data_IF_543931084324
#
_entry.id   IF_543931084324
#
_cell.length_a   1.000
_cell.length_b   1.000
_cell.length_c   1.000
_cell.angle_alpha   90.00
_cell.angle_beta   90.00
_cell.angle_gamma   90.00
#
_symmetry.space_group_name_H-M   'P 1'
#
loop_
_entity.id
_entity.type
_entity.pdbx_description
1 polymer ?
#
# COMPACT_ATOMS: atom_id res chain seq x y z
N UNK A 1 -9.77 5.66 -16.32
CA UNK A 1 -8.54 6.31 -15.85
C UNK A 1 -7.70 5.29 -15.34
N UNK A 2 -6.74 4.97 -15.73
CA UNK A 2 -5.53 4.40 -15.09
C UNK A 2 -4.69 4.84 -14.14
N UNK A 3 -4.27 3.84 -13.21
CA UNK A 3 -3.61 4.79 -11.91
C UNK A 3 -2.14 3.43 -11.54
N UNK A 4 -1.21 3.84 -11.55
CA UNK A 4 -0.55 3.47 -10.95
C UNK A 4 -0.70 2.56 -9.48
N UNK A 5 -0.92 1.32 -8.82
CA UNK A 5 -0.87 1.09 -7.90
C UNK A 5 0.28 0.87 -7.04
N UNK A 6 0.34 1.37 -5.67
CA UNK A 6 1.63 0.97 -5.21
C UNK A 6 1.01 -0.11 -4.33
N UNK A 7 1.60 -0.77 -3.45
CA UNK A 7 1.37 -1.80 -2.47
C UNK A 7 2.94 -2.63 -1.82
N UNK A 8 1.90 -3.64 -1.01
CA UNK A 8 3.36 -4.41 -0.48
C UNK A 8 4.60 -3.74 0.35
N UNK A 9 4.48 -2.77 0.71
CA UNK A 9 5.40 -2.11 1.25
C UNK A 9 5.40 -2.67 2.75
N UNK A 10 6.59 -2.98 2.64
CA UNK A 10 7.45 -3.82 4.21
C UNK A 10 8.77 -3.13 4.47
N UNK A 11 9.04 -2.77 5.71
CA UNK A 11 10.24 -2.35 6.35
C UNK A 11 10.79 -3.09 7.22
N UNK A 12 11.66 -4.23 7.25
CA UNK A 12 12.11 -5.11 8.75
C UNK A 12 12.26 -4.30 9.83
N UNK A 13 11.42 -4.62 11.32
CA UNK A 13 12.02 -3.06 12.02
C UNK A 13 12.89 -2.85 12.17
N UNK A 14 14.41 -3.54 12.08
CA UNK A 14 15.57 -3.06 12.67
C UNK A 14 15.73 -1.68 11.93
N UNK A 15 14.58 -1.41 10.78
CA UNK A 15 15.04 -0.52 9.79
C UNK A 15 14.44 0.53 9.77
N UNK A 16 13.24 0.36 10.73
CA UNK A 16 12.32 1.84 10.84
C UNK A 16 12.57 3.00 11.68
N UNK A 17 11.71 3.73 11.76
CA UNK A 17 12.22 4.90 12.17
C UNK A 17 13.24 5.84 11.67
N UNK A 18 13.67 5.43 10.69
CA UNK A 18 14.62 5.74 9.35
C UNK A 18 14.36 6.75 8.06
N UNK A 19 12.89 6.73 8.02
CA UNK A 19 12.34 7.49 6.86
C UNK A 19 12.28 6.68 5.54
N UNK A 20 12.65 5.14 5.64
CA UNK A 20 12.91 4.51 4.28
C UNK A 20 11.37 3.95 3.37
N UNK A 21 10.15 4.11 3.89
CA UNK A 21 9.04 4.43 3.57
C UNK A 21 8.64 5.87 3.01
N UNK A 22 8.93 6.53 3.67
CA UNK A 22 9.10 7.88 2.77
C UNK A 22 9.60 8.15 1.43
N UNK A 23 10.68 7.67 1.29
CA UNK A 23 11.61 7.67 0.29
C UNK A 23 11.08 6.67 -0.85
N UNK A 24 10.96 5.13 -0.27
CA UNK A 24 10.16 4.40 -1.37
C UNK A 24 8.77 4.82 -1.93
N UNK A 25 8.44 5.09 -0.94
CA UNK A 25 6.58 5.52 -1.53
C UNK A 25 6.87 6.54 -2.43
N UNK A 26 7.35 7.90 -2.23
CA UNK A 26 7.91 8.71 -3.46
C UNK A 26 8.36 8.44 -4.67
N UNK A 27 9.81 7.85 -4.26
CA UNK A 27 10.45 7.36 -5.75
C UNK A 27 9.54 6.56 -6.29
N UNK A 28 9.03 5.49 -6.03
CA UNK A 28 7.84 4.56 -7.18
C UNK A 28 6.66 5.46 -7.51
N UNK A 29 5.98 6.85 -6.69
CA UNK A 29 4.93 7.61 -7.15
C UNK A 29 5.26 8.66 -8.19
N UNK A 30 6.68 9.09 -7.95
CA UNK A 30 7.65 9.92 -9.36
C UNK A 30 7.55 9.09 -10.65
N UNK A 31 7.87 7.73 -10.39
CA UNK A 31 8.05 6.64 -11.43
C UNK A 31 6.59 6.47 -12.38
N UNK A 32 5.73 6.68 -11.78
CA UNK A 32 3.88 6.69 -11.93
C UNK A 32 3.55 8.19 -13.03
N UNK A 33 4.14 9.35 -11.65
CA UNK A 33 4.11 10.42 -12.48
C UNK A 33 4.63 10.91 -14.08
N UNK A 34 6.04 10.54 -14.17
CA UNK A 34 6.79 10.74 -15.37
C UNK A 34 6.10 9.81 -16.52
N UNK A 35 5.33 9.00 -16.08
CA UNK A 35 4.50 8.05 -16.96
C UNK A 35 2.73 8.87 -17.36
N UNK A 36 2.97 10.10 -16.90
CA UNK A 36 1.11 10.88 -16.92
C UNK A 36 0.26 9.95 -16.17
N UNK A 37 0.62 8.91 -14.98
CA UNK A 37 0.23 7.96 -14.23
C UNK A 37 0.15 8.72 -12.73
N UNK A 38 -1.45 8.49 -12.45
CA UNK A 38 -1.54 8.88 -10.83
C UNK A 38 -0.88 7.83 -10.16
N UNK A 39 -0.45 8.33 -8.75
CA UNK A 39 -0.11 7.30 -7.86
C UNK A 39 -1.46 6.71 -6.83
N UNK A 40 -1.64 5.54 -6.78
CA UNK A 40 -3.05 5.17 -6.06
C UNK A 40 -2.42 4.17 -4.89
N UNK A 41 -2.72 4.00 -3.84
CA UNK A 41 -2.50 3.01 -2.67
C UNK A 41 -3.89 2.26 -1.59
N UNK A 42 -3.43 1.12 -1.61
CA UNK A 42 -4.93 0.43 -1.35
C UNK A 42 -3.80 0.22 0.56
N UNK A 43 -4.96 0.73 1.71
CA UNK A 43 -4.40 0.42 3.01
C UNK A 43 -5.70 -0.15 3.55
N UNK A 44 -5.29 -1.45 4.51
CA UNK A 44 -6.31 -1.45 5.48
C UNK A 44 -6.51 -0.53 6.23
N UNK A 45 -7.91 -0.32 6.45
CA UNK A 45 -8.00 0.78 7.43
C UNK A 45 -7.41 1.06 8.80
N UNK A 46 -7.27 -0.61 9.54
CA UNK A 46 -6.96 -0.29 10.94
C UNK A 46 -5.35 -0.39 10.83
N UNK A 47 -4.46 0.22 9.67
CA UNK A 47 -2.92 0.45 9.47
C UNK A 47 -2.65 1.83 9.35
N UNK A 48 -2.97 2.21 11.05
CA UNK A 48 -2.77 3.52 11.33
C UNK A 48 -1.24 4.35 10.86
N UNK A 49 -0.26 3.39 10.77
CA UNK A 49 1.14 4.07 10.78
C UNK A 49 0.94 4.53 9.01
N UNK A 50 0.69 3.43 7.85
CA UNK A 50 0.42 3.51 6.81
C UNK A 50 -0.36 4.48 6.36
N UNK A 51 -1.93 4.72 6.59
CA UNK A 51 -2.49 5.82 6.63
C UNK A 51 -1.53 7.12 6.79
N UNK A 52 -0.98 7.43 8.18
CA UNK A 52 -0.11 8.46 8.55
C UNK A 52 0.62 8.70 7.50
N UNK A 53 1.43 7.39 6.75
CA UNK A 53 2.48 7.54 6.18
C UNK A 53 2.31 8.65 4.80
N UNK A 54 1.41 8.02 4.24
CA UNK A 54 0.36 8.49 2.88
C UNK A 54 -0.40 9.98 2.91
N UNK A 55 -0.85 10.25 3.87
CA UNK A 55 -1.94 11.64 4.41
C UNK A 55 -0.24 12.58 4.54
N UNK A 56 0.98 12.00 5.14
CA UNK A 56 1.84 12.97 5.04
C UNK A 56 2.65 13.08 3.72
N UNK A 57 2.38 12.48 2.62
CA UNK A 57 2.99 12.64 1.04
C UNK A 57 2.08 12.98 0.53
N UNK A 58 0.65 14.03 1.05
CA UNK A 58 -0.04 14.62 0.15
C UNK A 58 -1.42 13.34 -0.13
N UNK A 59 -1.23 12.02 -0.33
CA UNK A 59 -2.09 11.21 -0.89
C UNK A 59 -4.06 11.56 0.04
N UNK A 60 -4.99 11.05 -0.24
CA UNK A 60 -6.01 11.78 0.35
C UNK A 60 -6.96 10.37 0.05
N UNK A 61 -7.74 10.29 1.02
CA UNK A 61 -8.48 9.20 0.85
C UNK A 61 -9.46 9.64 -0.07
N UNK A 62 -10.31 8.78 -1.34
CA UNK A 62 -11.39 9.00 -2.30
C UNK A 62 -12.17 8.13 -2.08
N UNK A 63 -12.03 6.71 -1.60
CA UNK A 63 -13.13 5.67 -1.53
C UNK A 63 -12.90 4.51 -0.51
N UNK A 64 -13.80 3.87 0.34
CA UNK A 64 -13.47 2.72 1.29
C UNK A 64 -13.71 1.57 0.56
N UNK A 65 -13.17 0.75 0.38
CA UNK A 65 -13.16 -1.01 0.06
C UNK A 65 -13.86 -1.65 0.69
N UNK A 66 -14.41 -2.59 0.40
CA UNK A 66 -14.51 -3.50 1.71
C UNK A 66 -14.74 -5.17 0.38
N UNK A 67 -13.56 -5.70 1.49
CA UNK A 67 -12.59 -7.03 0.98
C UNK A 67 -13.26 -8.03 1.52
N UNK A 68 -14.04 -9.50 0.30
CA UNK A 68 -14.75 -10.07 0.42
C UNK A 68 -13.51 -11.12 0.33
N UNK A 69 -12.82 -12.09 1.66
CA UNK A 69 -11.95 -13.09 1.32
C UNK A 69 -12.40 -14.58 1.72
N UNK A 70 -12.79 -15.16 0.21
CA UNK A 70 -13.25 -16.63 0.89
C UNK A 70 -12.54 -17.38 1.08
N UNK A 71 -12.30 -18.20 1.86
CA UNK A 71 -11.43 -19.37 2.01
C UNK A 71 -12.24 -20.57 1.88
N UNK A 72 -11.26 -21.79 1.37
CA UNK A 72 -11.88 -22.85 1.86
C UNK A 72 -12.34 -23.45 3.55
N UNK A 73 -13.73 -23.76 3.46
CA UNK A 73 -14.33 -24.03 4.91
C UNK A 73 -13.13 -25.19 5.91
N UNK A 74 -12.59 -25.54 5.01
CA UNK A 74 -11.18 -26.63 5.88
C UNK A 74 -9.93 -26.29 5.63
N UNK A 75 -9.40 -25.86 6.65
CA UNK A 75 -7.96 -25.21 6.94
C UNK A 75 -6.88 -26.52 6.24
N UNK A 76 -7.35 -27.30 5.29
CA UNK A 76 -6.54 -28.54 5.30
C UNK A 76 -6.00 -28.33 3.77
N UNK A 77 -4.48 -27.79 3.69
CA UNK A 77 -4.24 -27.16 2.32
C UNK A 77 -3.29 -29.15 2.23
N UNK A 78 -3.38 -29.25 0.98
CA UNK A 78 -2.82 -30.43 0.50
C UNK A 78 -1.60 -29.27 -0.39
N UNK A 79 -0.12 -29.65 0.27
CA UNK A 79 0.91 -29.28 -0.06
C UNK A 79 1.25 -30.48 -1.79
N UNK A 80 0.95 -29.66 -2.42
CA UNK A 80 1.92 -30.18 -3.55
C UNK A 80 3.21 -29.30 -3.66
#
# INVERSE_FOLDING_TARGET
TEFGALGLLYVVPEARGQGLSKVITSHLAHTFFSRNLPAAVIIVNTNGVSLKLHESLGFKVKCTLEILHYTPANDQTPMF
#
